data_IF_795021276071
#
_entry.id   IF_795021276071
#
_cell.length_a   1.000
_cell.length_b   1.000
_cell.length_c   1.000
_cell.angle_alpha   90.00
_cell.angle_beta   90.00
_cell.angle_gamma   90.00
#
_symmetry.space_group_name_H-M   'P 1'
#
loop_
_entity.id
_entity.type
_entity.pdbx_description
1 polymer ?
#
# COMPACT_ATOMS: atom_id res chain seq x y z
N UNK A 1 -75.75 43.88 89.28
CA UNK A 1 -74.27 42.86 88.63
C UNK A 1 -75.09 41.77 87.73
N UNK A 2 -74.49 41.77 86.65
CA UNK A 2 -74.73 41.38 85.63
C UNK A 2 -73.81 41.37 84.42
N UNK A 3 -72.20 41.06 84.58
CA UNK A 3 -71.53 41.03 83.55
C UNK A 3 -72.05 40.25 82.18
N UNK A 4 -72.19 40.81 81.37
CA UNK A 4 -72.40 40.42 79.69
C UNK A 4 -71.25 39.47 79.51
N UNK A 5 -71.12 38.45 79.37
CA UNK A 5 -69.78 37.21 79.01
C UNK A 5 -69.52 37.84 77.67
N UNK A 6 -68.90 38.67 76.86
CA UNK A 6 -68.69 38.34 75.75
C UNK A 6 -67.84 37.08 75.64
N UNK A 7 -68.87 36.15 74.45
CA UNK A 7 -67.54 34.44 74.77
C UNK A 7 -67.55 34.83 73.31
N UNK A 8 -65.86 35.18 73.30
CA UNK A 8 -65.10 35.25 72.37
C UNK A 8 -65.18 34.17 71.53
N UNK A 9 -65.86 33.25 70.33
CA UNK A 9 -66.05 31.89 69.53
C UNK A 9 -64.52 32.34 69.26
N UNK A 10 -63.67 31.78 69.42
CA UNK A 10 -62.69 31.57 68.28
C UNK A 10 -62.45 30.36 67.81
N UNK A 11 -63.26 30.20 66.32
CA UNK A 11 -63.73 29.37 65.40
C UNK A 11 -62.02 28.60 65.33
N UNK A 12 -62.41 27.27 65.03
CA UNK A 12 -61.24 26.33 64.58
C UNK A 12 -60.88 26.68 63.02
N UNK A 13 -59.52 27.21 62.72
CA UNK A 13 -59.28 27.09 61.64
C UNK A 13 -58.92 26.29 60.41
N UNK A 14 -59.46 26.51 59.11
CA UNK A 14 -59.72 25.70 58.10
C UNK A 14 -58.46 25.24 57.43
N UNK A 15 -58.13 24.07 58.08
CA UNK A 15 -56.85 23.74 57.30
C UNK A 15 -56.33 24.30 55.51
N UNK A 16 -57.32 24.19 54.51
CA UNK A 16 -57.22 24.62 53.28
C UNK A 16 -58.00 26.09 53.05
N UNK A 17 -58.35 26.34 53.58
CA UNK A 17 -58.63 28.10 53.48
C UNK A 17 -58.75 29.29 54.57
N UNK A 18 -57.90 28.38 55.91
CA UNK A 18 -57.35 29.73 56.06
C UNK A 18 -55.99 30.40 56.03
N UNK A 19 -56.29 31.32 54.89
CA UNK A 19 -54.88 31.33 54.12
C UNK A 19 -54.21 32.66 55.04
N UNK A 20 -52.67 32.52 54.89
CA UNK A 20 -51.33 32.96 55.47
C UNK A 20 -51.72 34.58 54.47
N UNK A 21 -51.36 35.10 55.58
CA UNK A 21 -51.43 36.96 54.49
C UNK A 21 -49.73 37.84 54.56
N UNK A 22 -49.52 38.58 53.88
CA UNK A 22 -48.19 39.39 54.09
C UNK A 22 -48.59 40.71 53.80
N UNK A 23 -47.93 41.66 54.63
CA UNK A 23 -48.53 43.22 54.54
C UNK A 23 -46.94 43.46 53.73
N UNK A 24 -47.05 44.09 52.10
CA UNK A 24 -46.04 44.91 51.85
C UNK A 24 -46.13 46.62 51.89
N UNK A 25 -45.56 47.15 52.19
CA UNK A 25 -45.31 48.81 52.15
C UNK A 25 -44.48 49.07 50.84
N UNK A 26 -45.21 49.67 49.84
CA UNK A 26 -44.37 50.33 48.78
C UNK A 26 -45.30 52.01 48.42
N UNK A 27 -43.79 52.52 48.30
CA UNK A 27 -44.05 53.97 48.23
C UNK A 27 -45.32 54.62 49.56
N UNK A 28 -45.31 54.10 50.35
CA UNK A 28 -46.28 54.83 51.56
C UNK A 28 -47.47 54.17 51.11
N UNK A 29 -47.57 53.32 50.32
CA UNK A 29 -49.08 52.14 50.36
C UNK A 29 -48.61 51.30 50.81
N UNK A 30 -49.53 50.32 51.72
CA UNK A 30 -49.80 49.34 52.27
C UNK A 30 -50.85 48.25 51.55
N UNK A 31 -50.11 47.27 50.94
CA UNK A 31 -50.79 45.88 50.35
C UNK A 31 -50.89 44.61 51.35
N UNK A 32 -51.68 44.34 51.42
CA UNK A 32 -51.95 42.98 52.44
C UNK A 32 -52.67 42.11 51.48
N UNK A 33 -51.64 40.70 50.94
CA UNK A 33 -52.23 39.71 49.90
C UNK A 33 -51.39 38.62 50.67
N UNK A 34 -52.39 37.11 49.74
CA UNK A 34 -51.82 35.78 50.44
C UNK A 34 -50.36 35.51 50.41
N UNK A 35 -49.51 35.22 50.89
CA UNK A 35 -48.19 34.93 51.21
C UNK A 35 -47.52 34.03 50.09
N UNK A 36 -48.63 32.89 49.89
CA UNK A 36 -48.07 31.62 49.44
C UNK A 36 -47.69 31.48 47.86
N UNK A 37 -48.22 32.59 47.03
CA UNK A 37 -48.14 33.06 46.09
C UNK A 37 -46.52 33.46 45.56
N UNK A 38 -45.85 34.09 46.64
CA UNK A 38 -44.84 34.75 46.93
C UNK A 38 -43.90 33.78 47.25
N UNK A 39 -43.92 33.24 48.16
CA UNK A 39 -43.03 32.16 48.40
C UNK A 39 -42.82 30.91 47.78
N UNK A 40 -44.03 30.47 46.40
CA UNK A 40 -43.99 29.76 45.69
C UNK A 40 -43.28 30.22 44.27
N UNK A 41 -43.83 31.31 44.07
CA UNK A 41 -43.37 31.91 42.83
C UNK A 41 -42.23 32.77 42.65
N UNK A 42 -41.58 32.77 44.11
CA UNK A 42 -40.29 33.65 44.01
C UNK A 42 -39.32 32.89 45.14
N UNK A 43 -37.88 32.68 44.81
CA UNK A 43 -36.90 32.39 45.69
C UNK A 43 -36.76 33.08 46.12
N UNK A 44 -36.49 34.42 46.21
CA UNK A 44 -35.96 35.77 46.35
C UNK A 44 -36.98 36.24 47.69
N UNK A 45 -38.53 35.57 47.59
CA UNK A 45 -39.40 35.56 48.80
C UNK A 45 -39.59 34.70 49.21
N UNK A 46 -39.10 33.27 49.10
CA UNK A 46 -39.20 32.08 49.51
C UNK A 46 -37.85 32.66 50.95
N UNK A 47 -36.90 32.81 50.72
CA UNK A 47 -35.83 33.73 51.72
C UNK A 47 -36.08 34.62 52.46
N UNK A 48 -36.81 35.85 51.51
CA UNK A 48 -37.36 36.89 52.81
C UNK A 48 -38.18 36.74 53.34
N UNK A 49 -39.20 35.89 53.41
CA UNK A 49 -40.20 35.47 53.78
C UNK A 49 -39.91 34.46 54.66
N UNK A 50 -39.51 33.42 54.50
CA UNK A 50 -39.19 31.90 54.76
C UNK A 50 -38.38 32.06 56.64
N UNK A 51 -38.16 33.07 56.80
CA UNK A 51 -37.66 33.33 58.33
C UNK A 51 -38.47 34.10 59.25
N UNK A 52 -39.93 34.88 58.47
CA UNK A 52 -41.11 35.42 59.16
C UNK A 52 -41.52 33.96 59.67
N UNK A 53 -41.85 33.55 60.79
CA UNK A 53 -43.00 32.63 61.99
C UNK A 53 -43.91 33.71 61.38
N UNK A 54 -45.22 32.53 60.94
CA UNK A 54 -46.46 33.55 60.61
C UNK A 54 -47.05 33.59 61.96
N UNK A 55 -46.56 35.10 62.65
CA UNK A 55 -47.43 35.80 63.47
C UNK A 55 -49.05 35.24 64.17
N UNK A 56 -49.65 34.80 65.24
CA UNK A 56 -50.99 34.84 65.25
C UNK A 56 -51.53 35.80 65.58
N UNK A 57 -50.65 37.01 65.60
CA UNK A 57 -51.49 38.53 65.98
C UNK A 57 -51.20 39.01 64.74
N UNK A 58 -52.47 39.29 63.86
CA UNK A 58 -52.47 40.19 63.10
C UNK A 58 -52.54 41.93 62.89
N UNK A 59 -52.42 42.01 64.36
CA UNK A 59 -52.37 43.47 64.51
C UNK A 59 -50.77 43.94 64.56
N UNK A 60 -49.76 43.27 65.22
CA UNK A 60 -48.26 42.96 65.34
C UNK A 60 -47.35 43.26 63.91
N UNK A 61 -47.86 42.53 63.31
CA UNK A 61 -46.96 42.32 61.68
C UNK A 61 -46.21 43.59 61.19
N UNK A 62 -45.38 44.37 61.05
CA UNK A 62 -45.33 45.02 60.95
C UNK A 62 -44.44 44.59 59.34
N UNK A 63 -45.19 46.02 57.84
CA UNK A 63 -45.29 45.67 56.78
C UNK A 63 -43.65 45.62 56.34
N UNK A 64 -43.49 44.29 55.43
CA UNK A 64 -42.24 44.32 54.96
C UNK A 64 -41.97 45.54 53.75
N UNK A 65 -41.15 46.37 54.09
CA UNK A 65 -40.74 47.63 52.21
C UNK A 65 -40.18 46.63 51.62
N UNK A 66 -40.74 47.24 50.00
CA UNK A 66 -40.60 46.92 49.28
C UNK A 66 -39.19 47.92 48.83
N UNK A 67 -38.10 48.05 48.35
CA UNK A 67 -37.55 48.56 47.32
C UNK A 67 -37.59 48.32 45.95
N UNK A 68 -37.19 49.07 44.96
CA UNK A 68 -37.38 48.97 43.56
C UNK A 68 -38.39 48.69 42.69
N UNK A 69 -39.68 49.00 43.74
CA UNK A 69 -40.75 49.11 42.67
C UNK A 69 -41.71 50.28 43.33
N UNK A 70 -42.50 51.03 42.13
CA UNK A 70 -43.75 52.21 42.64
C UNK A 70 -44.65 51.12 43.24
N UNK A 71 -45.37 52.10 43.83
CA UNK A 71 -47.40 51.36 44.06
C UNK A 71 -47.79 51.01 42.82
N UNK A 72 -47.68 51.88 42.01
CA UNK A 72 -48.23 51.36 40.50
C UNK A 72 -48.22 50.07 39.74
N UNK A 73 -46.68 50.09 40.09
CA UNK A 73 -45.94 48.65 38.44
C UNK A 73 -46.13 47.27 39.73
N UNK A 74 -46.27 47.35 41.20
CA UNK A 74 -46.65 46.39 41.80
C UNK A 74 -48.22 46.10 41.97
N UNK A 75 -48.81 47.42 41.69
CA UNK A 75 -50.16 46.79 41.21
C UNK A 75 -50.46 45.91 39.95
N UNK A 76 -50.13 46.28 39.46
CA UNK A 76 -49.35 45.69 38.09
C UNK A 76 -48.99 44.19 37.97
N UNK A 77 -48.10 44.12 38.92
CA UNK A 77 -47.66 42.75 39.48
C UNK A 77 -48.46 42.10 40.02
N UNK A 78 -49.46 42.86 41.10
CA UNK A 78 -49.96 41.97 41.33
C UNK A 78 -51.56 42.02 40.91
N UNK A 79 -51.99 42.24 40.05
CA UNK A 79 -52.83 41.75 38.59
C UNK A 79 -52.46 40.52 37.86
N UNK A 80 -50.83 40.55 37.60
CA UNK A 80 -51.35 38.61 37.28
C UNK A 80 -50.96 37.93 38.61
N UNK A 81 -50.29 38.25 39.41
CA UNK A 81 -50.47 37.12 40.73
C UNK A 81 -52.16 36.95 41.37
N UNK A 82 -52.52 38.13 41.59
CA UNK A 82 -54.16 37.70 41.88
C UNK A 82 -55.16 38.65 41.20
N UNK A 83 -55.67 37.74 40.24
CA UNK A 83 -56.58 38.16 39.26
C UNK A 83 -57.92 38.45 40.03
N UNK A 84 -58.34 39.73 39.99
CA UNK A 84 -59.55 40.05 41.13
C UNK A 84 -60.97 39.98 40.11
N UNK A 85 -61.25 39.41 38.85
CA UNK A 85 -62.32 39.29 37.66
C UNK A 85 -61.97 37.89 36.88
N UNK A 86 -62.24 36.67 37.57
CA UNK A 86 -61.74 35.47 36.76
C UNK A 86 -63.22 34.96 35.75
N UNK A 87 -64.48 35.47 36.09
CA UNK A 87 -65.44 34.26 35.63
C UNK A 87 -65.55 34.55 33.65
N UNK A 88 -64.76 35.33 33.26
CA UNK A 88 -64.50 35.17 31.64
C UNK A 88 -63.98 36.29 30.85
N UNK A 89 -62.79 36.73 31.38
CA UNK A 89 -62.12 37.72 30.52
C UNK A 89 -60.65 37.28 31.08
N UNK A 90 -60.19 37.06 29.78
CA UNK A 90 -58.72 37.07 29.42
C UNK A 90 -57.73 38.25 29.78
N UNK A 91 -57.01 37.67 30.90
CA UNK A 91 -56.20 38.76 31.60
C UNK A 91 -55.45 39.74 30.13
N UNK A 92 -55.61 41.04 29.72
CA UNK A 92 -54.67 42.08 29.09
C UNK A 92 -54.15 42.62 29.57
N UNK A 93 -52.66 42.82 29.12
CA UNK A 93 -51.39 43.27 29.92
C UNK A 93 -51.04 44.48 28.72
N UNK A 94 -51.28 45.63 28.46
CA UNK A 94 -50.33 46.40 27.43
C UNK A 94 -48.77 46.40 28.00
N UNK A 95 -48.12 46.50 26.55
CA UNK A 95 -46.66 46.19 26.33
C UNK A 95 -45.77 47.15 27.64
N UNK A 96 -46.01 48.36 28.20
CA UNK A 96 -45.80 48.68 29.23
C UNK A 96 -45.90 47.98 30.11
N UNK A 97 -47.29 47.45 30.82
CA UNK A 97 -47.16 46.54 31.97
C UNK A 97 -46.88 45.40 31.72
N UNK A 98 -46.66 44.70 30.75
CA UNK A 98 -45.35 43.47 30.64
C UNK A 98 -43.80 44.02 30.91
N UNK A 99 -43.44 45.19 30.26
CA UNK A 99 -42.16 45.56 30.71
C UNK A 99 -42.59 46.02 32.23
N UNK A 100 -43.36 46.19 33.29
CA UNK A 100 -43.35 46.53 34.28
C UNK A 100 -43.06 44.92 35.17
N UNK A 101 -43.88 43.83 33.87
CA UNK A 101 -43.86 42.17 34.87
C UNK A 101 -42.52 41.87 34.67
N UNK A 102 -41.76 41.97 33.29
CA UNK A 102 -40.54 41.89 33.07
C UNK A 102 -39.49 41.95 34.07
N UNK A 103 -39.53 43.15 34.41
CA UNK A 103 -38.31 44.44 35.64
C UNK A 103 -38.83 43.87 36.97
N UNK A 104 -40.07 43.36 37.47
CA UNK A 104 -40.27 43.16 38.91
C UNK A 104 -40.22 41.41 38.98
N UNK A 105 -40.63 40.85 37.65
CA UNK A 105 -40.24 39.26 37.85
C UNK A 105 -38.69 39.02 37.91
N UNK A 106 -37.98 40.13 36.85
CA UNK A 106 -36.50 39.82 37.28
C UNK A 106 -35.91 39.98 38.69
N UNK A 107 -36.08 41.21 39.16
CA UNK A 107 -36.14 41.54 40.36
C UNK A 107 -36.08 40.66 41.86
N UNK A 108 -36.95 40.07 41.85
CA UNK A 108 -37.71 39.42 42.49
C UNK A 108 -37.43 37.65 41.94
N UNK A 109 -37.06 37.66 40.76
CA UNK A 109 -36.91 36.10 40.86
C UNK A 109 -37.72 35.54 40.63
N UNK A 110 -38.99 36.03 40.21
CA UNK A 110 -40.32 34.97 39.90
C UNK A 110 -39.95 34.81 38.14
N UNK A 111 -39.39 33.11 38.03
CA UNK A 111 -38.59 33.08 36.68
C UNK A 111 -40.03 32.64 35.52
N UNK A 112 -40.78 32.11 36.15
CA UNK A 112 -42.30 31.93 35.14
C UNK A 112 -42.71 33.09 34.74
N UNK A 113 -43.49 33.97 35.90
CA UNK A 113 -43.68 34.96 35.25
C UNK A 113 -42.59 36.04 34.25
N UNK A 114 -41.53 35.84 34.50
CA UNK A 114 -40.17 36.42 33.64
C UNK A 114 -40.49 35.84 32.41
N UNK A 115 -40.49 34.16 32.19
CA UNK A 115 -40.59 33.69 30.71
C UNK A 115 -42.05 34.21 30.45
N UNK A 116 -43.00 33.84 30.62
CA UNK A 116 -44.33 34.42 30.29
C UNK A 116 -44.39 36.06 29.75
N UNK A 117 -43.67 37.04 30.58
CA UNK A 117 -43.49 38.53 29.92
C UNK A 117 -42.69 38.32 28.72
N UNK A 118 -41.28 37.59 28.90
CA UNK A 118 -40.43 37.75 27.42
C UNK A 118 -41.14 37.15 26.12
N UNK A 119 -42.11 36.29 26.52
CA UNK A 119 -42.88 35.96 25.72
C UNK A 119 -44.19 36.64 25.21
N UNK A 120 -44.95 37.27 25.55
CA UNK A 120 -45.69 38.40 25.33
C UNK A 120 -44.81 39.53 24.58
N UNK A 121 -43.54 40.05 25.11
CA UNK A 121 -43.11 41.12 24.89
C UNK A 121 -42.07 41.01 23.46
N UNK A 122 -42.27 39.57 22.99
CA UNK A 122 -40.86 39.51 22.07
C UNK A 122 -41.51 39.49 20.82
N UNK A 123 -42.85 38.96 20.01
CA UNK A 123 -43.31 39.90 19.04
C UNK A 123 -43.60 41.02 18.50
N UNK A 124 -43.71 42.20 20.02
CA UNK A 124 -43.66 43.86 20.17
C UNK A 124 -42.53 44.58 19.63
N UNK A 125 -41.13 43.52 19.74
CA UNK A 125 -40.54 44.42 20.19
C UNK A 125 -39.98 44.62 18.80
N UNK A 126 -40.35 45.53 17.68
CA UNK A 126 -39.76 45.43 16.49
C UNK A 126 -38.26 46.97 16.22
N UNK A 127 -38.53 47.74 17.24
CA UNK A 127 -37.20 48.90 17.22
C UNK A 127 -36.08 47.89 17.57
N UNK A 128 -34.88 47.77 17.04
CA UNK A 128 -33.33 47.14 16.86
C UNK A 128 -32.96 47.92 18.52
N UNK A 129 -33.26 48.98 18.40
CA UNK A 129 -32.78 50.10 19.94
C UNK A 129 -33.21 49.44 20.89
N UNK A 130 -34.25 49.78 21.11
CA UNK A 130 -35.06 48.79 22.21
C UNK A 130 -34.75 47.83 22.47
N UNK A 131 -34.54 47.01 21.50
CA UNK A 131 -34.34 45.57 21.35
C UNK A 131 -32.88 45.33 22.31
N UNK A 132 -32.40 46.24 22.53
CA UNK A 132 -30.94 46.00 22.70
C UNK A 132 -30.71 46.59 24.04
N UNK A 133 -31.56 47.69 24.64
CA UNK A 133 -31.20 48.12 25.70
C UNK A 133 -32.31 47.58 26.27
N UNK A 134 -33.53 46.93 25.82
CA UNK A 134 -33.92 45.69 27.00
C UNK A 134 -33.49 44.75 27.06
N UNK A 135 -32.86 44.35 26.22
CA UNK A 135 -32.37 43.07 26.18
C UNK A 135 -31.06 42.90 27.47
N UNK A 136 -30.32 43.76 27.43
CA UNK A 136 -29.82 44.40 28.45
C UNK A 136 -29.98 44.53 29.59
N UNK A 137 -31.06 45.17 29.50
CA UNK A 137 -31.33 45.17 31.09
C UNK A 137 -32.20 43.98 31.71
N UNK A 138 -32.78 43.43 31.01
CA UNK A 138 -33.25 42.27 31.34
C UNK A 138 -32.60 40.78 31.26
N UNK A 139 -31.37 40.93 30.94
CA UNK A 139 -30.16 39.64 30.54
C UNK A 139 -31.09 39.09 29.50
N UNK A 140 -31.13 39.35 28.48
CA UNK A 140 -32.06 38.39 27.27
C UNK A 140 -30.87 38.65 26.15
N UNK A 141 -30.19 37.52 25.83
CA UNK A 141 -28.82 37.77 24.53
C UNK A 141 -29.80 37.70 23.53
N UNK A 142 -30.35 37.26 23.11
CA UNK A 142 -31.29 37.19 21.85
C UNK A 142 -31.83 38.43 21.52
N UNK A 143 -32.19 38.99 22.49
CA UNK A 143 -32.71 40.16 21.97
C UNK A 143 -32.05 41.44 21.61
N UNK A 144 -30.69 41.29 22.28
CA UNK A 144 -29.64 42.34 21.94
C UNK A 144 -28.69 42.00 20.84
N UNK A 145 -28.68 40.33 20.42
CA UNK A 145 -27.91 39.98 19.03
C UNK A 145 -28.70 40.20 17.92
N UNK A 146 -30.01 40.41 17.50
CA UNK A 146 -31.37 40.89 17.18
C UNK A 146 -31.07 42.34 16.81
N UNK A 147 -31.52 42.84 17.87
CA UNK A 147 -31.27 43.97 17.59
C UNK A 147 -29.96 45.24 16.73
N UNK A 148 -28.27 44.30 17.13
CA UNK A 148 -27.11 44.41 16.50
C UNK A 148 -27.22 44.11 15.50
N UNK A 149 -27.78 42.89 14.77
CA UNK A 149 -28.01 42.51 13.63
C UNK A 149 -28.69 43.00 12.25
N UNK A 150 -29.85 43.72 13.00
CA UNK A 150 -30.65 44.41 12.52
C UNK A 150 -30.28 45.92 12.10
N UNK A 151 -29.53 46.69 12.93
CA UNK A 151 -28.69 47.67 13.10
C UNK A 151 -27.44 47.61 11.44
N UNK A 152 -27.12 46.57 11.60
CA UNK A 152 -25.67 46.17 10.90
C UNK A 152 -26.30 45.81 9.70
N UNK A 153 -27.77 45.79 9.47
CA UNK A 153 -28.11 45.21 7.95
C UNK A 153 -28.91 46.43 7.67
N UNK A 154 -29.28 47.45 9.09
CA UNK A 154 -30.20 48.47 8.37
C UNK A 154 -29.48 49.34 7.40
N UNK A 155 -29.65 50.08 5.94
CA UNK A 155 -29.09 50.77 5.13
C UNK A 155 -28.76 52.01 6.07
N UNK A 156 -30.29 52.84 7.03
CA UNK A 156 -29.43 53.93 7.43
C UNK A 156 -28.80 54.08 8.56
N UNK A 157 -27.89 55.20 8.93
CA UNK A 157 -27.14 55.19 9.76
C UNK A 157 -27.92 55.03 11.06
N UNK A 158 -26.92 54.67 12.49
CA UNK A 158 -26.92 54.88 13.53
C UNK A 158 -27.11 56.28 13.59
N UNK A 159 -28.28 57.25 14.47
CA UNK A 159 -27.97 58.28 14.75
C UNK A 159 -27.34 58.82 16.11
N UNK A 160 -26.91 59.95 16.60
CA UNK A 160 -26.42 60.29 17.65
C UNK A 160 -27.38 59.99 18.81
N UNK A 161 -28.66 60.07 18.73
CA UNK A 161 -29.56 59.53 19.52
C UNK A 161 -29.40 57.98 20.29
N UNK A 162 -29.52 57.36 19.00
CA UNK A 162 -29.50 55.83 19.21
C UNK A 162 -28.23 55.69 19.58
N UNK A 163 -27.12 56.21 19.10
CA UNK A 163 -25.60 56.07 20.05
C UNK A 163 -25.58 55.82 20.99
N UNK A 164 -26.15 57.10 22.19
CA UNK A 164 -26.13 57.49 23.11
C UNK A 164 -26.69 56.59 24.18
N UNK A 165 -28.09 55.93 23.68
CA UNK A 165 -28.68 54.74 24.01
C UNK A 165 -28.17 53.55 24.38
N UNK A 166 -27.21 53.30 22.71
CA UNK A 166 -26.80 51.59 22.92
C UNK A 166 -24.99 51.60 23.55
N UNK A 167 -24.51 53.24 23.53
CA UNK A 167 -23.55 53.29 23.58
C UNK A 167 -22.61 53.37 22.59
N UNK A 168 -21.82 54.46 22.74
CA UNK A 168 -20.72 54.67 21.65
C UNK A 168 -19.67 53.69 21.08
N UNK A 169 -19.11 52.96 22.25
CA UNK A 169 -18.29 51.74 22.03
C UNK A 169 -19.34 50.83 20.90
N UNK A 170 -20.12 50.90 21.29
CA UNK A 170 -20.84 49.00 20.67
C UNK A 170 -21.05 50.21 18.83
N UNK A 171 -21.28 51.46 19.20
CA UNK A 171 -21.87 52.08 17.59
C UNK A 171 -21.01 52.54 17.10
N UNK A 172 -19.76 51.87 17.29
CA UNK A 172 -18.57 52.22 16.82
C UNK A 172 -18.01 50.58 16.12
N UNK A 173 -18.26 49.58 16.38
CA UNK A 173 -18.14 48.29 16.75
C UNK A 173 -18.87 48.02 15.90
N UNK A 174 -20.24 48.50 15.58
CA UNK A 174 -21.46 48.33 14.63
C UNK A 174 -20.96 48.49 13.46
N UNK A 175 -20.70 49.92 13.87
CA UNK A 175 -19.75 50.77 12.03
C UNK A 175 -18.91 50.15 11.32
N UNK A 176 -17.93 49.43 12.25
CA UNK A 176 -17.23 48.11 11.83
C UNK A 176 -17.37 47.22 11.12
N UNK A 177 -18.50 46.55 11.91
CA UNK A 177 -19.28 45.39 11.32
C UNK A 177 -19.71 45.67 10.12
N UNK A 178 -20.63 46.89 9.67
CA UNK A 178 -20.79 47.65 8.70
C UNK A 178 -20.35 47.08 7.52
N UNK A 179 -19.41 48.27 7.71
CA UNK A 179 -17.80 48.18 6.66
C UNK A 179 -17.74 47.43 5.95
N UNK A 180 -17.07 46.18 6.93
CA UNK A 180 -16.60 44.74 6.48
C UNK A 180 -17.58 43.92 5.78
N UNK A 181 -18.91 44.18 6.09
CA UNK A 181 -19.95 43.75 5.47
C UNK A 181 -20.15 41.71 6.09
N UNK A 182 -19.63 42.50 7.53
CA UNK A 182 -19.78 41.10 8.41
C UNK A 182 -21.02 40.50 9.47
N UNK A 183 -21.72 40.74 8.44
CA UNK A 183 -23.18 40.30 9.15
C UNK A 183 -23.09 39.09 10.59
N UNK A 184 -22.38 37.57 9.97
CA UNK A 184 -22.39 36.64 10.67
C UNK A 184 -21.08 36.62 11.55
N UNK A 185 -20.20 38.31 12.04
CA UNK A 185 -19.08 38.47 12.79
C UNK A 185 -19.98 38.42 13.56
N UNK A 186 -21.27 39.53 13.93
CA UNK A 186 -22.00 39.99 15.22
C UNK A 186 -21.76 39.06 16.37
N UNK A 187 -22.15 38.32 16.72
CA UNK A 187 -21.81 37.46 17.54
C UNK A 187 -20.61 36.93 18.16
N UNK A 188 -18.96 36.84 17.43
CA UNK A 188 -18.19 36.92 17.56
C UNK A 188 -17.55 38.21 18.02
N UNK A 189 -17.93 39.23 17.58
CA UNK A 189 -17.27 40.60 18.01
C UNK A 189 -17.66 41.20 19.17
N UNK A 190 -18.97 40.28 19.49
CA UNK A 190 -19.76 41.02 20.51
C UNK A 190 -19.84 39.90 21.81
N UNK A 191 -18.67 38.67 21.35
CA UNK A 191 -18.99 38.10 22.50
C UNK A 191 -18.93 37.31 24.01
N UNK A 192 -18.11 38.62 24.13
CA UNK A 192 -18.27 38.97 26.02
C UNK A 192 -19.33 39.56 26.31
N UNK A 193 -19.76 40.64 25.71
CA UNK A 193 -21.32 41.21 26.23
C UNK A 193 -21.94 40.14 26.41
N UNK A 194 -22.33 39.22 25.00
CA UNK A 194 -23.19 38.02 24.98
C UNK A 194 -23.19 36.95 26.11
N UNK A 195 -21.95 36.58 26.46
CA UNK A 195 -21.30 35.69 27.33
C UNK A 195 -21.87 36.26 28.96
N UNK A 196 -21.44 37.63 29.08
CA UNK A 196 -22.34 38.18 30.22
C UNK A 196 -23.92 38.57 30.66
N UNK A 197 -24.06 38.68 29.69
CA UNK A 197 -25.56 38.55 29.79
C UNK A 197 -26.17 37.22 29.78
N UNK A 198 -25.91 35.96 28.95
CA UNK A 198 -25.92 34.52 29.33
C UNK A 198 -25.82 34.22 30.82
N UNK A 199 -24.27 34.57 31.44
CA UNK A 199 -24.45 33.89 32.82
C UNK A 199 -25.40 34.84 33.56
N UNK A 200 -25.54 36.32 33.19
CA UNK A 200 -26.67 37.27 34.13
C UNK A 200 -27.73 36.55 34.35
N UNK A 201 -28.24 36.11 32.99
CA UNK A 201 -29.57 34.98 32.51
C UNK A 201 -29.93 33.54 32.91
N UNK A 202 -28.98 33.12 33.03
CA UNK A 202 -28.78 31.71 33.84
C UNK A 202 -29.65 31.35 35.07
N UNK A 203 -29.53 32.29 36.21
CA UNK A 203 -29.63 33.14 37.78
C UNK A 203 -31.37 32.94 37.33
N UNK A 204 -31.88 33.54 35.75
CA UNK A 204 -33.69 33.72 35.89
C UNK A 204 -34.02 32.67 35.40
N UNK A 205 -33.36 31.71 34.97
CA UNK A 205 -34.20 30.22 34.14
C UNK A 205 -35.23 29.82 34.66
N UNK A 206 -36.27 29.18 34.51
CA UNK A 206 -37.07 28.41 34.74
C UNK A 206 -36.61 26.98 35.01
N UNK A 207 -37.28 26.00 36.01
CA UNK A 207 -36.10 24.76 36.17
C UNK A 207 -36.19 23.66 34.89
N UNK A 208 -37.23 24.04 34.19
CA UNK A 208 -37.60 23.58 32.20
C UNK A 208 -36.92 23.94 31.50
N UNK A 209 -36.53 25.26 31.53
CA UNK A 209 -35.81 26.16 30.61
C UNK A 209 -33.99 25.22 30.87
N UNK A 210 -33.41 25.26 32.48
CA UNK A 210 -32.27 24.59 32.97
C UNK A 210 -32.38 23.05 32.74
N UNK A 211 -33.43 22.47 32.38
CA UNK A 211 -33.35 20.98 32.02
C UNK A 211 -33.37 20.98 30.48
N UNK A 212 -33.43 21.84 30.10
CA UNK A 212 -33.80 22.04 28.33
C UNK A 212 -32.04 21.97 27.74
N UNK A 213 -31.58 23.28 28.82
CA UNK A 213 -30.15 23.76 28.78
C UNK A 213 -29.06 22.59 29.04
N UNK A 214 -29.70 21.62 29.59
CA UNK A 214 -28.23 21.32 30.00
C UNK A 214 -28.81 19.41 28.93
N UNK A 215 -30.03 19.39 28.74
CA UNK A 215 -29.94 18.13 27.55
C UNK A 215 -29.53 18.49 26.23
N UNK A 216 -29.36 19.89 25.99
CA UNK A 216 -28.81 20.59 24.65
C UNK A 216 -27.47 20.53 25.00
N UNK A 217 -26.79 20.87 25.71
CA UNK A 217 -25.30 20.69 26.34
C UNK A 217 -24.91 19.57 26.26
N UNK A 218 -25.52 18.17 26.43
CA UNK A 218 -25.44 16.82 26.31
C UNK A 218 -25.37 16.47 25.23
N UNK A 219 -26.40 16.57 24.58
CA UNK A 219 -26.08 16.13 22.77
C UNK A 219 -24.91 16.73 22.19
N UNK A 220 -24.80 18.30 22.14
CA UNK A 220 -23.88 19.43 21.41
C UNK A 220 -22.64 18.01 21.95
N UNK A 221 -22.44 17.87 23.26
CA UNK A 221 -21.19 17.09 23.83
C UNK A 221 -21.37 15.68 23.17
N UNK A 222 -22.17 14.97 23.13
CA UNK A 222 -22.22 14.06 22.41
C UNK A 222 -21.75 14.09 20.73
N UNK A 223 -22.42 14.80 19.94
CA UNK A 223 -22.04 14.79 18.78
C UNK A 223 -20.68 15.61 18.69
N UNK A 224 -20.12 16.10 19.50
CA UNK A 224 -18.46 16.39 19.56
C UNK A 224 -17.85 15.50 19.53
N UNK A 225 -18.10 14.32 20.71
CA UNK A 225 -17.56 13.23 20.53
C UNK A 225 -17.59 12.31 19.60
N UNK A 226 -18.68 11.98 18.91
CA UNK A 226 -18.73 11.33 17.71
C UNK A 226 -17.73 11.92 16.64
N UNK A 227 -17.99 13.02 16.10
CA UNK A 227 -16.82 13.87 15.04
C UNK A 227 -15.64 12.98 15.49
N UNK A 228 -15.24 13.66 16.80
CA UNK A 228 -13.60 13.22 16.83
C UNK A 228 -13.46 11.38 16.55
N UNK A 229 -14.04 10.42 17.55
CA UNK A 229 -14.18 9.21 17.16
C UNK A 229 -14.39 8.76 15.61
N UNK A 230 -14.89 9.89 15.00
CA UNK A 230 -15.01 9.65 13.41
C UNK A 230 -13.78 9.75 12.54
N UNK A 231 -12.95 10.88 13.01
CA UNK A 231 -11.59 11.67 12.74
C UNK A 231 -10.60 10.93 13.26
N UNK A 232 -10.52 10.04 14.01
CA UNK A 232 -9.60 9.29 14.52
C UNK A 232 -10.10 7.82 13.76
N UNK A 233 -11.16 7.27 13.44
CA UNK A 233 -11.51 6.19 13.03
C UNK A 233 -10.64 6.21 11.20
N UNK A 234 -10.51 7.56 10.34
CA UNK A 234 -10.59 8.30 9.15
C UNK A 234 -9.07 8.19 9.03
N UNK A 235 -8.80 8.77 10.47
CA UNK A 235 -6.96 8.67 10.37
C UNK A 235 -6.49 7.11 10.27
N UNK A 236 -7.29 6.74 11.24
CA UNK A 236 -6.31 4.65 11.27
C UNK A 236 -6.59 3.85 9.76
N UNK A 237 -7.74 4.33 9.46
CA UNK A 237 -8.18 3.91 8.24
C UNK A 237 -6.76 4.67 7.22
N UNK A 238 -6.62 5.45 6.73
CA UNK A 238 -5.14 6.29 5.98
C UNK A 238 -3.84 5.16 6.29
N UNK A 239 -3.70 5.07 7.91
CA UNK A 239 -2.87 4.55 8.23
C UNK A 239 -2.81 3.24 7.48
N UNK A 240 -3.32 2.17 7.56
CA UNK A 240 -3.44 1.09 7.93
C UNK A 240 -3.84 0.68 5.76
N UNK A 241 -4.30 1.67 5.07
CA UNK A 241 -3.89 1.98 3.73
C UNK A 241 -2.67 2.08 3.05
N UNK A 242 -2.00 3.13 4.01
CA UNK A 242 -0.54 3.43 3.52
C UNK A 242 0.16 1.80 4.26
N UNK A 243 0.22 1.44 5.10
CA UNK A 243 0.58 -0.10 5.34
C UNK A 243 0.21 -0.91 4.47
N UNK A 244 -0.66 -0.94 3.93
CA UNK A 244 -0.97 -1.98 2.96
C UNK A 244 -0.32 -1.47 1.67
N UNK A 245 -0.25 -0.37 1.12
CA UNK A 245 0.77 0.52 -0.22
C UNK A 245 1.85 -0.22 0.12
N UNK A 246 2.81 0.28 1.09
CA UNK A 246 4.18 -0.34 1.46
C UNK A 246 4.49 -1.67 1.64
N UNK A 247 3.46 -2.96 1.84
CA UNK A 247 3.72 -4.13 2.01
C UNK A 247 3.59 -4.27 0.73
N UNK A 248 2.66 -4.04 -0.23
CA UNK A 248 2.73 -4.53 -1.46
C UNK A 248 3.37 -3.99 -2.37
N UNK A 249 3.93 -2.82 -1.90
CA UNK A 249 5.63 -2.33 -2.94
C UNK A 249 6.64 -3.59 -2.46
N UNK A 250 6.50 -3.65 -1.33
CA UNK A 250 7.90 -4.77 -0.46
C UNK A 250 7.42 -6.07 -1.61
N UNK A 251 6.26 -6.80 -1.47
CA UNK A 251 6.01 -7.74 -2.17
C UNK A 251 6.14 -7.88 -3.81
N UNK A 252 6.18 -6.64 -4.52
CA UNK A 252 6.23 -6.28 -5.90
C UNK A 252 7.36 -6.44 -5.91
N UNK A 253 8.72 -5.68 -5.00
CA UNK A 253 10.23 -5.86 -5.04
C UNK A 253 10.41 -7.29 -5.11
N UNK A 254 9.92 -7.93 -3.64
CA UNK A 254 10.45 -9.39 -3.42
C UNK A 254 9.84 -10.46 -4.89
N UNK A 255 9.07 -10.16 -5.75
CA UNK A 255 8.66 -10.86 -6.89
C UNK A 255 9.32 -10.64 -7.78
N UNK A 256 10.05 -9.45 -8.21
CA UNK A 256 11.14 -9.12 -9.48
C UNK A 256 12.51 -9.47 -8.84
N UNK A 257 12.87 -9.46 -7.60
CA UNK A 257 14.41 -10.52 -7.01
C UNK A 257 14.36 -11.52 -7.56
N UNK A 258 12.99 -12.34 -7.11
CA UNK A 258 13.15 -14.08 -7.19
C UNK A 258 12.65 -14.35 -8.63
N UNK A 259 12.55 -13.56 -9.74
CA UNK A 259 12.14 -13.68 -11.15
C UNK A 259 13.73 -13.34 -11.77
N UNK A 260 14.81 -12.51 -11.24
CA UNK A 260 16.07 -12.49 -11.35
C UNK A 260 16.82 -13.63 -10.76
N UNK A 261 16.57 -13.98 -9.49
CA UNK A 261 17.59 -15.05 -9.36
C UNK A 261 17.10 -16.15 -10.22
N UNK A 262 15.91 -16.87 -10.16
CA UNK A 262 15.24 -18.02 -11.01
C UNK A 262 16.02 -17.62 -12.95
N UNK A 263 16.01 -16.34 -13.34
CA UNK A 263 16.66 -16.31 -14.47
C UNK A 263 18.06 -16.60 -14.52
N UNK A 264 18.81 -15.95 -13.15
CA UNK A 264 20.26 -16.21 -13.25
C UNK A 264 20.67 -17.73 -13.12
N UNK A 265 19.86 -18.73 -12.28
CA UNK A 265 19.83 -20.15 -12.07
C UNK A 265 19.93 -20.78 -13.58
N UNK A 266 18.68 -20.44 -14.43
CA UNK A 266 18.11 -20.93 -15.96
C UNK A 266 19.91 -20.95 -16.66
N UNK A 267 20.25 -19.31 -16.16
CA UNK A 267 21.43 -19.01 -17.45
C UNK A 267 22.42 -19.85 -16.87
N UNK A 268 22.81 -20.11 -15.62
CA UNK A 268 23.82 -20.97 -15.05
C UNK A 268 23.68 -22.52 -16.13
N UNK A 269 22.52 -23.33 -15.58
CA UNK A 269 22.19 -23.94 -16.48
C UNK A 269 22.54 -24.75 -17.89
N UNK A 270 22.12 -23.48 -18.81
CA UNK A 270 22.33 -23.15 -19.67
C UNK A 270 23.82 -23.33 -20.28
N UNK A 271 24.14 -22.57 -19.47
CA UNK A 271 26.34 -22.70 -19.49
C UNK A 271 26.92 -23.56 -19.37
N UNK A 272 26.02 -24.48 -18.47
CA UNK A 272 26.70 -25.51 -18.50
C UNK A 272 25.93 -26.88 -18.83
N UNK A 273 25.25 -26.61 -19.60
CA UNK A 273 24.52 -27.52 -20.61
C UNK A 273 25.33 -26.89 -22.35
N UNK A 274 25.60 -26.01 -22.39
CA UNK A 274 26.27 -25.57 -23.57
C UNK A 274 28.15 -26.19 -23.35
N UNK A 275 28.42 -26.15 -22.14
CA UNK A 275 29.49 -26.70 -22.09
C UNK A 275 29.75 -28.04 -22.12
N UNK A 276 29.06 -28.61 -21.58
CA UNK A 276 29.26 -30.50 -21.79
C UNK A 276 28.62 -30.19 -23.24
N UNK A 277 27.73 -29.74 -24.01
CA UNK A 277 27.83 -29.98 -26.07
C UNK A 277 29.23 -29.75 -26.28
N UNK A 278 29.66 -28.58 -26.10
CA UNK A 278 30.98 -28.36 -26.24
C UNK A 278 32.00 -29.74 -26.31
N UNK A 279 31.95 -30.04 -25.05
CA UNK A 279 33.35 -30.94 -24.55
C UNK A 279 32.69 -32.69 -25.08
N UNK A 280 31.60 -32.77 -25.61
CA UNK A 280 30.61 -33.87 -26.33
C UNK A 280 31.00 -33.68 -27.79
N UNK A 281 31.02 -32.66 -28.69
CA UNK A 281 31.29 -32.59 -29.93
C UNK A 281 33.25 -32.33 -29.67
N UNK A 282 33.74 -31.73 -29.17
CA UNK A 282 35.25 -31.99 -29.38
C UNK A 282 35.90 -33.88 -29.08
N UNK A 283 35.11 -34.57 -27.69
CA UNK A 283 35.05 -35.82 -27.61
C UNK A 283 34.86 -36.37 -28.94
N UNK A 284 33.90 -36.38 -29.86
CA UNK A 284 33.43 -36.55 -30.73
C UNK A 284 34.59 -36.49 -32.56
N UNK A 285 34.97 -34.96 -32.11
CA UNK A 285 35.90 -34.65 -33.16
C UNK A 285 37.33 -35.39 -32.76
N UNK A 286 37.64 -35.49 -31.57
CA UNK A 286 38.69 -36.54 -31.37
C UNK A 286 38.59 -37.88 -31.56
N UNK A 287 37.41 -38.50 -31.38
CA UNK A 287 37.10 -40.19 -32.17
C UNK A 287 37.16 -40.10 -33.57
N UNK A 288 36.68 -39.16 -34.10
CA UNK A 288 36.70 -39.09 -35.69
C UNK A 288 38.45 -38.82 -36.30
N UNK A 289 39.19 -38.26 -35.44
CA UNK A 289 40.48 -37.75 -35.30
C UNK A 289 41.22 -39.08 -35.38
N UNK A 290 41.27 -39.83 -34.61
CA UNK A 290 41.47 -40.99 -34.00
C UNK A 290 41.30 -41.76 -34.97
N UNK A 291 39.97 -42.35 -35.30
CA UNK A 291 39.68 -43.17 -36.18
C UNK A 291 40.41 -42.69 -38.06
N UNK A 292 40.77 -41.34 -38.54
CA UNK A 292 41.17 -40.82 -39.68
C UNK A 292 42.50 -41.89 -39.28
N UNK A 293 43.48 -41.10 -38.56
CA UNK A 293 44.82 -41.92 -38.50
C UNK A 293 44.87 -43.11 -38.26
N UNK A 294 44.06 -44.27 -37.86
CA UNK A 294 43.84 -45.71 -37.83
C UNK A 294 43.73 -46.47 -39.04
N UNK A 295 42.99 -45.07 -40.01
CA UNK A 295 42.08 -45.47 -41.46
C UNK A 295 43.71 -45.45 -42.54
N UNK A 296 44.10 -43.82 -41.93
CA UNK A 296 45.81 -43.41 -42.82
C UNK A 296 47.12 -44.80 -42.50
N UNK A 297 46.95 -45.36 -41.23
CA UNK A 297 47.85 -45.93 -41.01
C UNK A 297 47.67 -47.33 -41.35
N UNK A 298 46.49 -47.76 -41.83
CA UNK A 298 45.63 -49.07 -42.35
C UNK A 298 45.84 -48.84 -44.19
N UNK A 299 45.76 -47.78 -44.57
CA UNK A 299 45.94 -47.46 -45.71
C UNK A 299 47.57 -47.46 -46.10
N UNK A 300 48.71 -47.27 -45.16
CA UNK A 300 50.13 -47.58 -45.57
C UNK A 300 50.27 -48.74 -45.36
N UNK A 301 49.49 -49.46 -44.13
CA UNK A 301 50.17 -50.72 -44.50
C UNK A 301 49.50 -51.88 -45.48
N UNK A 302 48.18 -51.33 -46.49
CA UNK A 302 47.87 -52.17 -47.39
C UNK A 302 49.24 -51.41 -48.36
N UNK A 303 49.26 -50.52 -48.50
CA UNK A 303 50.07 -49.63 -49.84
C UNK A 303 51.63 -50.62 -49.62
N UNK A 304 52.10 -50.32 -48.40
CA UNK A 304 53.06 -51.50 -48.08
C UNK A 304 53.24 -52.53 -48.73
N UNK A 305 51.88 -53.34 -48.15
CA UNK A 305 51.97 -54.84 -48.71
C UNK A 305 51.69 -54.85 -50.14
N UNK A 306 51.01 -54.17 -50.66
CA UNK A 306 51.07 -54.13 -52.36
C UNK A 306 52.32 -53.63 -53.13
N UNK A 307 52.90 -52.82 -52.41
CA UNK A 307 54.55 -52.79 -52.83
C UNK A 307 55.22 -54.46 -52.71
N UNK A 308 55.18 -54.79 -51.77
CA UNK A 308 55.89 -56.06 -51.34
C UNK A 308 55.58 -57.32 -52.12
N UNK A 309 54.46 -57.36 -52.30
CA UNK A 309 53.56 -58.02 -53.14
C UNK A 309 54.23 -57.97 -54.68
N UNK A 310 54.23 -56.50 -55.75
CA UNK A 310 54.54 -55.92 -56.70
C UNK A 310 56.17 -56.66 -56.70
N UNK A 311 56.94 -56.62 -56.16
CA UNK A 311 57.96 -56.66 -55.78
C UNK A 311 58.60 -58.17 -56.19
N UNK A 312 57.78 -59.23 -55.00
CA UNK A 312 57.55 -60.74 -55.11
C UNK A 312 57.22 -60.95 -56.46
N UNK A 313 56.29 -60.42 -56.90
CA UNK A 313 55.75 -60.73 -58.73
C UNK A 313 56.96 -60.75 -59.23
N UNK A 314 57.85 -59.30 -58.95
CA UNK A 314 58.61 -59.13 -60.21
C UNK A 314 59.70 -60.07 -60.25
N UNK A 315 60.45 -60.03 -58.72
CA UNK A 315 61.18 -61.57 -58.49
C UNK A 315 60.89 -62.26 -59.21
N UNK A 316 59.55 -62.70 -58.68
CA UNK A 316 59.07 -64.30 -59.45
C UNK A 316 59.48 -64.25 -61.00
N UNK A 317 58.57 -62.91 -61.43
CA UNK A 317 58.92 -62.92 -63.26
C UNK A 317 60.73 -63.25 -63.37
N UNK A 318 61.55 -62.92 -62.77
CA UNK A 318 62.91 -62.77 -62.84
C UNK A 318 63.31 -64.35 -62.81
N UNK A 319 63.00 -64.86 -61.76
CA UNK A 319 63.54 -66.56 -61.66
C UNK A 319 62.90 -67.34 -62.64
N UNK A 320 61.35 -66.88 -63.48
CA UNK A 320 60.98 -67.44 -64.79
C UNK A 320 61.88 -67.06 -65.96
N UNK A 321 62.37 -65.92 -66.10
CA UNK A 321 63.33 -66.07 -67.39
C UNK A 321 64.60 -66.47 -66.82
N UNK A 322 65.22 -66.74 -65.72
CA UNK A 322 66.54 -67.08 -65.17
C UNK A 322 66.32 -69.28 -65.59
N UNK A 323 64.80 -69.13 -65.39
CA UNK A 323 65.08 -70.52 -65.77
C UNK A 323 64.81 -71.37 -67.33
N UNK A 324 64.38 -70.73 -67.69
CA UNK A 324 64.20 -70.59 -69.65
C UNK A 324 65.77 -70.43 -70.19
N UNK A 325 66.85 -69.38 -69.70
CA UNK A 325 67.80 -69.60 -70.11
C UNK A 325 69.31 -71.13 -69.49
N UNK A 326 67.95 -71.55 -68.67
CA UNK A 326 68.90 -72.99 -68.28
C UNK A 326 68.85 -74.12 -69.27
N UNK A 327 67.55 -74.33 -69.70
CA UNK A 327 66.77 -75.33 -70.59
C UNK A 327 67.24 -75.33 -71.78
N UNK A 328 67.84 -73.94 -72.05
CA UNK A 328 68.28 -73.58 -73.76
C UNK A 328 70.08 -74.38 -73.37
N UNK A 329 70.70 -73.67 -72.65
CA UNK A 329 72.22 -74.68 -72.22
C UNK A 329 72.56 -75.76 -72.39
N UNK A 330 71.46 -76.73 -71.46
CA UNK A 330 71.37 -77.64 -71.59
C UNK A 330 71.14 -78.61 -72.26
N UNK A 331 70.36 -78.07 -73.56
CA UNK A 331 70.09 -78.89 -75.05
C UNK A 331 70.82 -78.32 -76.16
N UNK A 332 71.85 -77.44 -75.87
CA UNK A 332 72.84 -76.71 -76.43
C UNK A 332 74.54 -77.73 -76.66
N UNK A 333 75.11 -78.30 -75.21
CA UNK A 333 75.85 -79.10 -74.84
C UNK A 333 75.63 -80.71 -75.07
N UNK A 334 74.42 -81.34 -75.34
CA UNK A 334 74.27 -82.70 -75.67
C UNK A 334 73.59 -82.84 -77.15
N UNK A 335 73.73 -81.75 -78.33
CA UNK A 335 74.22 -81.72 -79.36
C UNK A 335 75.77 -81.77 -80.03
N UNK A 336 76.03 -81.15 -79.42
CA UNK A 336 77.81 -81.29 -79.38
C UNK A 336 78.21 -82.02 -78.94
N UNK A 337 77.95 -82.68 -78.00
CA UNK A 337 79.01 -83.99 -77.61
C UNK A 337 78.37 -85.51 -78.76
N UNK A 338 77.14 -85.61 -79.52
CA UNK A 338 76.57 -86.69 -79.96
C UNK A 338 77.73 -86.45 -81.33
N UNK A 339 77.92 -85.20 -81.93
CA UNK A 339 78.47 -84.90 -83.35
C UNK A 339 80.59 -85.59 -83.22
N UNK A 340 80.85 -85.45 -81.80
CA UNK A 340 82.30 -85.92 -81.52
C UNK A 340 82.58 -87.29 -81.64
N UNK A 341 80.96 -87.72 -81.17
CA UNK A 341 81.10 -89.74 -81.11
C UNK A 341 81.24 -90.52 -83.10
N UNK A 342 80.41 -89.48 -83.70
CA UNK A 342 80.36 -90.14 -84.38
C UNK A 342 81.59 -89.89 -85.88
N UNK A 343 82.23 -89.18 -85.72
CA UNK A 343 83.37 -88.73 -86.32
C UNK A 343 84.75 -89.32 -85.83
N UNK A 344 84.97 -89.80 -84.78
CA UNK A 344 85.46 -91.02 -84.26
C UNK A 344 85.56 -92.72 -84.43
N UNK A 345 84.47 -92.58 -85.11
CA UNK A 345 83.99 -94.35 -85.77
C UNK A 345 84.36 -94.11 -86.94
N UNK A 346 84.94 -93.57 -87.84
CA UNK A 346 85.31 -93.42 -89.44
C UNK A 346 86.37 -93.45 -89.54
N UNK A 347 86.96 -92.64 -88.82
CA UNK A 347 88.70 -92.51 -88.53
C UNK A 347 89.52 -93.95 -88.43
N UNK A 348 88.79 -94.69 -87.38
CA UNK A 348 89.31 -96.37 -86.95
C UNK A 348 88.83 -96.82 -87.84
N UNK A 349 88.36 -97.34 -88.78
CA UNK A 349 88.07 -98.41 -89.92
C UNK A 349 88.86 -98.35 -90.81
N UNK A 350 89.22 -96.91 -91.31
CA UNK A 350 90.20 -96.62 -92.82
C UNK A 350 91.85 -96.81 -92.19
N UNK A 351 92.14 -96.93 -91.11
CA UNK A 351 93.50 -97.23 -90.67
C UNK A 351 93.39 -98.69 -90.78
N UNK A 352 92.91 -99.47 -90.18
CA UNK A 352 92.25 -101.22 -90.45
C UNK A 352 92.93 -101.54 -91.61
N UNK A 353 92.17 -101.27 -92.85
CA UNK A 353 92.31 -101.76 -93.83
C UNK A 353 93.36 -101.46 -94.35
N UNK A 354 94.48 -100.38 -94.25
CA UNK A 354 95.80 -100.04 -94.73
C UNK A 354 96.84 -100.74 -93.64
N UNK A 355 96.84 -101.16 -92.69
CA UNK A 355 97.49 -102.43 -92.53
C UNK A 355 98.10 -103.74 -92.96
N UNK A 356 96.57 -104.04 -93.39
CA UNK A 356 96.57 -105.28 -93.79
C UNK A 356 97.36 -105.60 -95.03
N UNK A 357 97.09 -104.54 -96.04
CA UNK A 357 97.76 -104.26 -97.19
C UNK A 357 99.14 -104.37 -97.25
N UNK A 358 99.90 -103.50 -96.56
CA UNK A 358 101.59 -103.58 -95.73
C UNK A 358 101.86 -104.75 -95.44
N UNK A 359 101.59 -105.95 -94.94
CA UNK A 359 101.98 -107.10 -94.81
C UNK A 359 101.71 -108.18 -95.68
N UNK A 360 101.42 -108.13 -96.34
CA UNK A 360 101.01 -108.70 -97.49
C UNK A 360 102.57 -108.69 -98.70
N UNK A 361 102.70 -107.46 -98.97
CA UNK A 361 103.60 -107.07 -99.76
C UNK A 361 105.18 -107.25 -99.50
N UNK A 362 105.44 -106.95 -98.06
CA UNK A 362 106.87 -107.81 -97.58
C UNK A 362 107.02 -108.99 -97.75
N UNK A 363 106.12 -109.99 -97.47
CA UNK A 363 106.30 -111.18 -97.53
C UNK A 363 106.85 -112.26 -99.42
N UNK A 364 106.47 -111.20 -100.60
CA UNK A 364 106.95 -110.90 -101.63
C UNK A 364 108.25 -110.54 -101.71
N UNK A 365 108.39 -109.67 -101.20
CA UNK A 365 109.88 -109.36 -101.53
C UNK A 365 110.96 -109.75 -101.26
N UNK A 366 110.70 -110.91 -100.01
CA UNK A 366 111.91 -111.80 -99.43
C UNK A 366 112.26 -113.00 -99.91
N UNK A 367 111.36 -113.33 -100.53
CA UNK A 367 111.78 -114.49 -101.72
C UNK A 367 112.04 -114.68 -103.10
N UNK A 368 112.14 -113.03 -103.50
CA UNK A 368 112.59 -112.75 -104.62
C UNK A 368 114.54 -112.14 -104.36
N UNK A 369 114.59 -112.25 -103.37
CA UNK A 369 116.37 -111.69 -102.72
C UNK A 369 117.06 -113.08 -102.44
N UNK A 370 116.42 -114.47 -102.51
CA UNK A 370 117.12 -115.20 -102.12
C UNK A 370 117.85 -115.99 -103.42
N UNK A 371 117.49 -115.77 -104.72
CA UNK A 371 117.69 -115.80 -106.00
C UNK A 371 118.32 -115.34 -106.89
N UNK A 372 119.23 -114.25 -106.30
CA UNK A 372 120.11 -113.26 -107.50
C UNK A 372 121.46 -112.63 -106.98
N UNK A 373 121.78 -113.46 -105.92
CA UNK A 373 123.03 -113.03 -105.83
C UNK A 373 124.13 -114.49 -105.92
N UNK A 374 124.38 -115.53 -107.12
CA UNK A 374 125.76 -114.55 -107.54
C UNK A 374 126.32 -116.13 -108.14
N UNK A 375 126.70 -117.14 -108.22
CA UNK A 375 126.87 -117.07 -109.65
C UNK A 375 127.92 -116.36 -110.20
N UNK A 376 128.54 -115.43 -109.58
CA UNK A 376 130.42 -115.36 -110.27
C UNK A 376 131.64 -116.08 -109.41
N UNK A 377 132.34 -116.05 -109.77
CA UNK A 377 133.69 -116.93 -109.66
C UNK A 377 133.97 -118.37 -109.86
N UNK A 378 133.66 -119.83 -110.45
CA UNK A 378 134.59 -120.48 -110.90
C UNK A 378 136.10 -120.02 -111.05
N UNK A 379 137.00 -121.08 -110.19
CA UNK A 379 137.90 -121.26 -110.44
C UNK A 379 138.99 -121.47 -109.75
N UNK A 380 139.99 -122.37 -109.88
CA UNK A 380 140.99 -123.21 -109.02
C UNK A 380 140.94 -124.41 -107.88
N UNK A 381 140.76 -125.54 -107.84
CA UNK A 381 141.61 -126.34 -108.57
C UNK A 381 143.38 -126.37 -107.86
N UNK A 382 143.20 -127.69 -107.13
CA UNK A 382 144.40 -128.31 -106.59
C UNK A 382 144.09 -130.02 -106.29
N UNK A 383 143.50 -130.94 -106.81
CA UNK A 383 144.83 -131.99 -106.53
C UNK A 383 145.20 -132.55 -105.24
N UNK A 384 144.67 -133.15 -104.66
CA UNK A 384 145.54 -134.36 -104.11
C UNK A 384 144.69 -135.68 -104.58
N UNK A 385 145.14 -136.89 -105.08
CA UNK A 385 144.92 -138.40 -104.08
C UNK A 385 143.76 -139.25 -104.46
#
# INVERSE_FOLDING_TARGET
MTALINAVFEGERDEIYYWDTVKFLVEGSIFKVPRYQFVIGSTYFAEKLGSTEPSDNESNEAPVTLEGATASQFRVFLKLLFPIHTTSATLSFTKDEWLVVLELSTLWHFHEFRKLAKEHLEPQLNDPIEQIVLGRAAYVPKWVLNGYETLVARPECISEKESEKIGHLTTVRLYILRHECALGSVTSRFREEIHELEQRGSDHRTSEEKLLAAEEARMVQELAVKEEERRVQELRALEEAEEARLAAEEARIARELALEEEERRIAQELKELEKAEQERVAAEEARITRRKLELEEEERRITKGLRELEEEEEAARIARKGLGLKEERRTAQELEEAERTELAGEEAEQVRLRAEEREAERASEEQEKQRYDGRERLSLRQKTR
#
